data_IF_354954941245
#
_entry.id   IF_354954941245
#
_cell.length_a   1.000
_cell.length_b   1.000
_cell.length_c   1.000
_cell.angle_alpha   90.00
_cell.angle_beta   90.00
_cell.angle_gamma   90.00
#
_symmetry.space_group_name_H-M   'P 1'
#
loop_
_entity.id
_entity.type
_entity.pdbx_description
1 polymer ?
#
# COMPACT_ATOMS: atom_id res chain seq x y z
N UNK A 1 73.83 35.76 -7.01
CA UNK A 1 73.60 36.86 -7.38
C UNK A 1 71.60 36.64 -7.96
N UNK A 2 71.32 36.60 -6.45
CA UNK A 2 70.54 37.83 -6.06
C UNK A 2 69.61 38.26 -6.86
N UNK A 3 68.13 38.37 -6.86
CA UNK A 3 67.32 38.32 -5.65
C UNK A 3 65.91 38.43 -6.08
N UNK A 4 65.04 37.76 -5.20
CA UNK A 4 64.06 38.36 -4.33
C UNK A 4 63.41 39.56 -4.91
N UNK A 5 61.90 39.21 -4.74
CA UNK A 5 60.67 40.43 -4.64
C UNK A 5 59.14 40.00 -4.43
N UNK A 6 58.85 39.61 -3.34
CA UNK A 6 57.74 39.15 -2.82
C UNK A 6 56.91 40.38 -2.88
N UNK A 7 55.22 39.74 -2.52
CA UNK A 7 54.36 40.19 -2.46
C UNK A 7 52.82 39.80 -2.75
N UNK A 8 52.27 39.05 -1.75
CA UNK A 8 51.82 39.43 -0.53
C UNK A 8 49.63 39.99 -1.15
N UNK A 9 48.97 38.77 -0.29
CA UNK A 9 48.01 39.41 0.34
C UNK A 9 46.89 39.35 -0.45
N UNK A 10 45.42 38.27 -0.78
CA UNK A 10 44.43 38.46 -0.97
C UNK A 10 43.71 37.17 -0.59
N UNK A 11 43.28 36.66 0.48
CA UNK A 11 42.15 35.81 0.42
C UNK A 11 40.77 36.42 0.62
N UNK A 12 40.03 36.12 -0.55
CA UNK A 12 38.62 36.05 -0.25
C UNK A 12 37.73 34.89 -0.84
N UNK A 13 37.34 34.23 0.27
CA UNK A 13 36.95 33.32 0.68
C UNK A 13 35.57 33.27 -0.67
N UNK A 14 35.26 32.55 -1.44
CA UNK A 14 33.94 31.88 -2.18
C UNK A 14 33.98 30.31 -1.98
N UNK A 15 32.58 30.18 -1.63
CA UNK A 15 32.45 29.06 -1.16
C UNK A 15 32.20 28.18 -2.31
N UNK A 16 32.84 26.95 -2.89
CA UNK A 16 32.87 26.42 -3.67
C UNK A 16 31.10 25.71 -4.11
N UNK A 17 30.33 26.01 -4.84
CA UNK A 17 29.26 25.69 -4.67
C UNK A 17 29.37 24.55 -6.03
N UNK A 18 29.24 23.31 -5.60
CA UNK A 18 29.66 22.10 -6.61
C UNK A 18 27.60 22.47 -7.30
N UNK A 19 28.05 22.40 -8.44
CA UNK A 19 26.94 22.21 -9.52
C UNK A 19 26.00 20.68 -8.91
N UNK A 20 24.83 21.25 -8.07
CA UNK A 20 23.91 19.63 -8.46
C UNK A 20 23.23 19.95 -9.88
N UNK A 21 23.80 18.87 -10.89
CA UNK A 21 23.52 18.06 -11.69
C UNK A 21 22.19 17.59 -11.34
N UNK A 22 21.07 18.18 -11.91
CA UNK A 22 19.84 17.50 -12.06
C UNK A 22 19.93 15.98 -13.08
N UNK A 23 19.86 15.21 -12.95
CA UNK A 23 19.52 13.99 -13.93
C UNK A 23 19.03 13.96 -14.87
N UNK A 24 19.62 14.68 -16.05
CA UNK A 24 19.30 14.66 -17.21
C UNK A 24 18.43 13.01 -17.99
N UNK A 25 17.13 12.62 -17.64
CA UNK A 25 17.05 11.67 -17.46
C UNK A 25 16.36 11.73 -19.66
N UNK A 26 17.47 11.40 -20.42
CA UNK A 26 17.99 11.07 -21.39
C UNK A 26 17.69 9.17 -21.71
N UNK A 27 16.79 8.67 -21.12
CA UNK A 27 16.37 7.87 -21.33
C UNK A 27 16.31 7.34 -22.93
N UNK A 28 17.05 6.89 -23.23
CA UNK A 28 16.87 6.81 -25.40
C UNK A 28 15.44 6.83 -25.88
N UNK A 29 14.73 7.28 -26.86
CA UNK A 29 13.93 7.68 -27.62
C UNK A 29 13.52 6.17 -28.57
N UNK A 30 14.76 5.47 -28.26
CA UNK A 30 14.72 4.27 -29.13
C UNK A 30 14.44 2.76 -28.03
N UNK A 31 15.05 2.69 -26.84
CA UNK A 31 14.29 1.82 -25.93
C UNK A 31 12.93 2.73 -25.12
N UNK A 32 12.44 3.37 -25.74
CA UNK A 32 11.01 3.97 -25.28
C UNK A 32 10.55 3.60 -26.03
N UNK A 33 10.77 3.55 -27.39
CA UNK A 33 10.14 2.79 -28.64
C UNK A 33 10.11 1.75 -28.72
N UNK A 34 11.36 0.73 -28.21
CA UNK A 34 10.95 -0.35 -28.02
C UNK A 34 9.65 -1.03 -26.89
N UNK A 35 10.16 -0.28 -25.86
CA UNK A 35 9.30 -0.72 -24.70
C UNK A 35 7.45 -0.29 -25.88
N UNK A 36 7.23 0.21 -26.09
CA UNK A 36 6.07 1.05 -27.12
C UNK A 36 5.85 -0.45 -27.76
N UNK A 37 6.46 -0.95 -28.70
CA UNK A 37 6.13 -1.56 -29.70
C UNK A 37 5.80 -2.84 -29.35
N UNK A 38 6.40 -3.68 -27.87
CA UNK A 38 6.63 -4.77 -27.00
C UNK A 38 5.32 -4.14 -26.00
N UNK A 39 4.78 -3.17 -25.85
CA UNK A 39 3.23 -3.25 -25.04
C UNK A 39 2.16 -2.81 -26.07
N UNK A 40 2.44 -2.14 -27.28
CA UNK A 40 1.61 -2.98 -28.41
C UNK A 40 1.33 -4.52 -28.79
N UNK A 41 2.29 -5.30 -28.91
CA UNK A 41 2.33 -6.78 -29.12
C UNK A 41 1.58 -7.26 -28.33
N UNK A 42 1.24 -6.79 -26.84
CA UNK A 42 0.79 -7.38 -26.11
C UNK A 42 -1.04 -7.07 -25.87
N UNK A 43 -0.98 -5.77 -26.57
CA UNK A 43 -2.40 -5.61 -26.69
C UNK A 43 -2.68 -6.20 -28.27
N UNK A 44 -2.03 -6.85 -28.78
CA UNK A 44 -2.35 -7.78 -30.67
C UNK A 44 -2.46 -9.10 -30.34
N UNK A 45 -2.38 -9.81 -29.53
CA UNK A 45 -1.68 -11.07 -29.64
C UNK A 45 -2.52 -12.23 -28.75
N UNK A 46 -3.29 -13.41 -29.87
CA UNK A 46 -3.96 -14.41 -29.29
C UNK A 46 -5.35 -14.80 -28.63
N UNK A 47 -6.25 -15.01 -29.51
CA UNK A 47 -7.88 -14.94 -28.98
C UNK A 47 -7.80 -15.90 -28.37
N UNK A 48 -6.76 -17.09 -27.90
CA UNK A 48 -6.84 -18.38 -27.33
C UNK A 48 -6.37 -18.23 -25.90
N UNK A 49 -5.50 -16.88 -25.31
CA UNK A 49 -5.00 -16.50 -24.41
C UNK A 49 -5.97 -15.49 -23.71
N UNK A 50 -6.45 -14.85 -24.62
CA UNK A 50 -7.36 -14.00 -23.90
C UNK A 50 -9.01 -14.33 -23.54
N UNK A 51 -8.97 -15.61 -24.39
CA UNK A 51 -10.39 -16.83 -23.44
C UNK A 51 -9.86 -17.33 -22.17
N UNK A 52 -9.05 -17.98 -22.21
CA UNK A 52 -8.09 -18.70 -21.06
C UNK A 52 -8.32 -17.27 -20.03
N UNK A 53 -7.88 -16.24 -20.32
CA UNK A 53 -7.77 -14.63 -19.29
C UNK A 53 -9.36 -14.84 -18.69
N UNK A 54 -10.02 -14.41 -19.72
CA UNK A 54 -11.66 -14.23 -19.18
C UNK A 54 -12.46 -15.63 -18.37
N UNK A 55 -12.11 -16.52 -18.79
CA UNK A 55 -12.24 -17.96 -18.19
C UNK A 55 -11.50 -17.37 -16.22
N UNK A 56 -10.11 -17.57 -16.30
CA UNK A 56 -9.64 -17.30 -15.16
C UNK A 56 -10.06 -15.82 -14.66
N UNK A 57 -10.32 -14.68 -15.19
CA UNK A 57 -11.16 -13.70 -14.41
C UNK A 57 -12.74 -13.90 -13.86
N UNK A 58 -13.55 -14.88 -14.89
CA UNK A 58 -14.58 -14.99 -14.60
C UNK A 58 -14.40 -16.07 -13.01
N UNK A 59 -13.84 -16.89 -13.00
CA UNK A 59 -13.59 -17.54 -11.99
C UNK A 59 -13.27 -16.94 -10.65
N UNK A 60 -12.08 -16.21 -10.88
CA UNK A 60 -11.81 -14.81 -9.55
C UNK A 60 -12.91 -14.11 -9.28
N UNK A 61 -13.92 -13.79 -10.12
CA UNK A 61 -14.88 -12.81 -9.94
C UNK A 61 -15.85 -13.48 -9.02
N UNK A 62 -16.14 -14.95 -9.15
CA UNK A 62 -17.06 -15.55 -8.77
C UNK A 62 -16.32 -16.34 -6.63
N UNK A 63 -15.35 -16.64 -6.96
CA UNK A 63 -14.41 -16.91 -5.96
C UNK A 63 -14.41 -15.68 -5.54
N UNK A 64 -14.54 -14.49 -5.47
CA UNK A 64 -14.23 -13.01 -4.85
C UNK A 64 -15.84 -12.71 -4.35
N UNK A 65 -16.71 -13.23 -5.31
CA UNK A 65 -18.19 -12.70 -4.77
C UNK A 65 -18.53 -13.74 -3.69
N UNK A 66 -18.15 -14.78 -3.21
CA UNK A 66 -18.44 -16.16 -2.41
C UNK A 66 -17.37 -15.76 -1.43
N UNK A 67 -16.47 -15.20 -1.44
CA UNK A 67 -15.44 -14.75 -0.24
C UNK A 67 -16.14 -13.69 0.56
N UNK A 68 -16.61 -12.84 -0.52
CA UNK A 68 -17.41 -11.50 0.48
C UNK A 68 -19.21 -11.71 0.74
N UNK A 69 -19.34 -12.72 0.21
CA UNK A 69 -20.97 -13.25 0.97
C UNK A 69 -20.50 -14.11 2.40
N UNK A 70 -19.53 -14.84 2.48
CA UNK A 70 -19.17 -15.62 4.15
C UNK A 70 -18.33 -14.37 4.73
N UNK A 71 -17.93 -13.58 4.28
CA UNK A 71 -17.25 -12.00 5.11
C UNK A 71 -15.89 -12.23 5.06
N UNK A 72 -15.25 -13.00 4.13
CA UNK A 72 -14.14 -13.23 4.08
C UNK A 72 -13.59 -12.03 3.58
N UNK A 73 -12.73 -11.33 3.72
CA UNK A 73 -11.66 -10.22 2.97
C UNK A 73 -10.87 -10.88 2.07
N UNK A 74 -10.93 -10.53 0.52
CA UNK A 74 -9.75 -11.36 -0.54
C UNK A 74 -9.20 -10.08 -0.80
N UNK A 75 -7.67 -10.08 -0.70
CA UNK A 75 -6.29 -9.50 -1.10
C UNK A 75 -6.12 -8.81 -2.22
N UNK A 76 -6.59 -8.03 -2.91
CA UNK A 76 -6.78 -8.06 -4.13
C UNK A 76 -6.56 -6.19 -4.59
N UNK A 77 -5.14 -6.50 -5.00
CA UNK A 77 -4.06 -5.42 -5.01
C UNK A 77 -4.48 -4.38 -6.27
N UNK A 78 -5.73 -4.40 -6.66
CA UNK A 78 -6.78 -3.81 -8.18
C UNK A 78 -6.71 -2.03 -7.71
N UNK A 79 -5.89 -1.94 -9.11
CA UNK A 79 -6.60 0.00 -9.11
C UNK A 79 -7.96 0.36 -8.77
N UNK A 80 -7.82 1.31 -8.14
CA UNK A 80 -9.10 2.06 -7.71
C UNK A 80 -10.03 2.51 -8.34
N UNK A 81 -9.69 3.26 -9.64
CA UNK A 81 -10.19 3.65 -10.41
C UNK A 81 -10.90 2.85 -11.66
N UNK A 82 -9.67 2.19 -12.23
CA UNK A 82 -10.28 0.71 -13.45
C UNK A 82 -11.20 -0.03 -12.91
N UNK A 83 -10.77 -0.49 -11.74
CA UNK A 83 -11.28 -1.84 -11.40
C UNK A 83 -12.67 -1.53 -10.25
N UNK A 84 -12.50 -0.78 -9.01
CA UNK A 84 -13.66 -0.48 -8.22
C UNK A 84 -14.33 0.40 -7.99
N UNK A 85 -13.95 1.88 -9.06
CA UNK A 85 -15.00 2.73 -9.88
C UNK A 85 -15.97 2.20 -10.71
N UNK A 86 -15.30 1.46 -11.87
CA UNK A 86 -16.27 1.10 -12.50
C UNK A 86 -17.29 0.08 -12.33
N UNK A 87 -16.78 -0.89 -11.50
CA UNK A 87 -17.77 -1.83 -10.78
C UNK A 87 -18.82 -1.60 -10.08
N UNK A 88 -19.07 0.05 -9.61
CA UNK A 88 -19.35 0.82 -8.70
C UNK A 88 -20.30 1.84 -9.95
N UNK A 89 -19.93 1.40 -10.76
CA UNK A 89 -20.88 2.43 -12.07
C UNK A 89 -20.40 4.35 -11.80
N UNK A 90 -18.91 4.18 -11.15
CA UNK A 90 -18.90 6.00 -11.13
C UNK A 90 -18.19 6.31 -12.58
N UNK A 91 -18.27 7.55 -12.64
CA UNK A 91 -17.46 8.49 -13.68
C UNK A 91 -16.08 8.14 -13.98
N UNK A 92 -15.65 7.98 -14.81
CA UNK A 92 -13.96 7.14 -14.82
C UNK A 92 -13.49 8.93 -15.90
N UNK A 93 -12.16 9.08 -15.48
CA UNK A 93 -11.35 10.21 -15.36
C UNK A 93 -10.55 8.91 -16.12
N UNK A 94 -10.36 9.40 -17.33
CA UNK A 94 -9.07 8.84 -18.21
C UNK A 94 -8.28 8.87 -18.38
N UNK A 95 -7.97 10.08 -17.72
CA UNK A 95 -6.06 10.60 -17.38
C UNK A 95 -5.97 10.18 -16.11
N UNK A 96 -6.57 9.90 -15.19
CA UNK A 96 -5.96 9.71 -13.50
C UNK A 96 -6.36 8.13 -13.53
N UNK A 97 -7.05 7.56 -14.57
CA UNK A 97 -7.26 5.76 -14.29
C UNK A 97 -5.92 5.26 -15.14
N UNK A 98 -5.48 6.19 -16.08
CA UNK A 98 -4.29 5.91 -17.10
C UNK A 98 -3.11 6.12 -16.10
N UNK A 99 -2.83 7.47 -14.90
CA UNK A 99 -1.57 7.23 -14.12
C UNK A 99 -1.82 6.06 -13.32
N UNK A 100 -2.94 5.57 -13.12
CA UNK A 100 -3.11 4.30 -12.06
C UNK A 100 -2.32 3.04 -12.54
N UNK A 101 -2.40 3.30 -13.74
CA UNK A 101 -1.95 1.60 -14.54
C UNK A 101 -0.85 2.07 -15.24
N UNK A 102 -0.56 3.28 -16.29
CA UNK A 102 0.42 2.83 -17.18
C UNK A 102 1.06 4.66 -17.20
N UNK A 103 1.65 4.98 -16.59
CA UNK A 103 2.27 6.61 -16.77
C UNK A 103 3.04 6.45 -17.74
N UNK A 104 3.62 5.90 -18.50
CA UNK A 104 3.66 6.28 -20.21
C UNK A 104 2.55 6.76 -21.39
N UNK A 105 1.41 5.78 -21.30
CA UNK A 105 0.38 5.94 -21.35
C UNK A 105 -0.38 7.19 -21.16
N UNK A 106 -0.58 7.58 -20.36
CA UNK A 106 -0.76 8.70 -19.50
C UNK A 106 -0.30 10.02 -19.89
N UNK A 107 0.91 10.27 -19.99
CA UNK A 107 1.73 11.22 -20.74
C UNK A 107 1.77 11.09 -22.21
N UNK A 108 1.58 10.19 -23.04
CA UNK A 108 1.45 10.37 -23.99
C UNK A 108 -0.43 10.77 -24.49
N UNK A 109 -1.16 10.41 -23.75
CA UNK A 109 -2.48 11.10 -23.21
C UNK A 109 -2.39 12.62 -23.51
N UNK A 110 -2.05 13.35 -22.57
CA UNK A 110 -1.77 14.54 -22.10
C UNK A 110 -1.43 15.01 -23.24
N UNK A 111 0.15 14.65 -23.68
CA UNK A 111 0.71 15.57 -24.56
C UNK A 111 -0.17 15.43 -25.66
N UNK A 112 -0.96 14.50 -26.42
CA UNK A 112 -1.89 14.33 -27.52
C UNK A 112 -2.94 15.21 -27.23
N UNK A 113 -3.87 15.40 -26.19
CA UNK A 113 -4.34 16.06 -25.54
C UNK A 113 -4.36 18.02 -25.59
N UNK A 114 -3.03 17.55 -25.02
CA UNK A 114 -2.36 19.37 -24.87
C UNK A 114 -2.60 19.68 -26.36
N UNK A 115 -2.00 19.39 -27.69
CA UNK A 115 -1.90 19.50 -28.82
C UNK A 115 -3.61 19.45 -29.69
N UNK A 116 -4.33 19.18 -29.05
CA UNK A 116 -6.01 18.85 -29.43
C UNK A 116 -6.37 20.41 -29.13
N UNK A 117 -6.39 21.18 -27.36
CA UNK A 117 -7.00 22.15 -26.96
C UNK A 117 -6.32 23.01 -27.96
N UNK A 118 -4.94 23.34 -28.17
CA UNK A 118 -5.08 24.56 -28.96
C UNK A 118 -6.09 24.25 -30.26
N UNK A 119 -6.44 23.23 -30.99
CA UNK A 119 -6.87 23.23 -32.32
C UNK A 119 -8.78 23.22 -31.96
N UNK A 120 -9.50 23.52 -31.09
CA UNK A 120 -10.65 23.09 -30.71
C UNK A 120 -11.59 23.85 -29.49
N UNK A 121 -12.50 24.54 -29.77
CA UNK A 121 -13.25 24.81 -28.80
C UNK A 121 -14.31 23.74 -28.24
N UNK A 122 -14.45 23.55 -26.76
CA UNK A 122 -16.19 23.00 -26.71
C UNK A 122 -16.27 21.53 -26.87
N UNK A 123 -15.78 20.62 -27.08
CA UNK A 123 -16.44 19.14 -26.91
C UNK A 123 -15.53 18.50 -25.78
N UNK A 124 -15.46 18.01 -24.38
CA UNK A 124 -14.89 17.20 -23.75
C UNK A 124 -15.73 16.48 -24.07
N UNK A 125 -15.58 15.74 -25.02
CA UNK A 125 -15.33 14.42 -25.02
C UNK A 125 -14.69 12.98 -24.64
N UNK A 126 -14.97 12.45 -23.37
CA UNK A 126 -14.12 11.44 -23.12
C UNK A 126 -13.65 10.47 -24.33
N UNK A 127 -12.46 10.85 -24.70
CA UNK A 127 -11.59 10.13 -25.60
C UNK A 127 -11.23 8.77 -25.08
N UNK A 128 -12.07 7.65 -25.23
CA UNK A 128 -11.62 6.13 -24.43
C UNK A 128 -10.42 6.06 -25.04
N UNK A 129 -9.13 5.32 -24.33
CA UNK A 129 -8.13 4.62 -24.86
C UNK A 129 -7.75 3.00 -24.47
N UNK A 130 -7.04 2.92 -26.53
CA UNK A 130 -7.33 1.64 -26.57
C UNK A 130 -6.82 0.68 -24.55
N UNK A 131 -6.10 0.92 -24.40
CA UNK A 131 -5.35 0.02 -22.90
C UNK A 131 -6.79 0.46 -22.05
N UNK A 132 -7.39 1.44 -21.73
CA UNK A 132 -8.36 1.16 -20.77
C UNK A 132 -9.35 0.00 -21.34
N UNK A 133 -9.58 0.46 -22.77
CA UNK A 133 -10.73 -0.52 -23.28
C UNK A 133 -10.79 -1.74 -23.34
N UNK A 134 -9.85 -2.16 -23.54
CA UNK A 134 -8.82 -3.43 -23.41
C UNK A 134 -9.30 -4.27 -21.78
N UNK A 135 -8.62 -2.92 -21.08
CA UNK A 135 -8.66 -3.75 -19.40
C UNK A 135 -10.19 -3.82 -18.75
N UNK A 136 -11.61 -2.66 -19.84
CA UNK A 136 -12.86 -3.19 -19.23
C UNK A 136 -13.41 -4.10 -20.10
N UNK A 137 -12.78 -4.77 -20.55
CA UNK A 137 -13.45 -6.03 -21.62
C UNK A 137 -13.02 -7.18 -20.24
N UNK A 138 -11.30 -7.46 -19.78
CA UNK A 138 -11.31 -8.42 -18.90
C UNK A 138 -12.12 -8.17 -17.74
N UNK A 139 -12.34 -6.77 -17.51
CA UNK A 139 -13.39 -6.30 -16.17
C UNK A 139 -14.41 -6.41 -16.14
N UNK A 140 -15.13 -6.75 -17.58
CA UNK A 140 -16.46 -7.08 -17.38
C UNK A 140 -16.59 -9.03 -16.98
N UNK A 141 -15.61 -9.83 -17.46
CA UNK A 141 -15.73 -11.34 -17.48
C UNK A 141 -15.77 -11.42 -15.63
N UNK A 142 -14.69 -10.49 -15.30
CA UNK A 142 -14.71 -10.60 -13.90
C UNK A 142 -15.81 -10.09 -13.23
N UNK A 143 -16.59 -9.05 -13.59
CA UNK A 143 -17.75 -8.68 -13.22
C UNK A 143 -19.38 -9.62 -13.23
N UNK A 144 -18.66 -10.51 -14.87
CA UNK A 144 -20.03 -11.36 -14.62
C UNK A 144 -19.89 -12.42 -13.76
N UNK A 145 -18.46 -12.92 -13.19
CA UNK A 145 -18.21 -14.00 -12.73
C UNK A 145 -19.17 -13.18 -10.93
N UNK A 146 -18.90 -11.98 -10.92
CA UNK A 146 -19.16 -11.47 -9.49
C UNK A 146 -20.96 -11.32 -9.42
N UNK A 147 -21.52 -11.04 -10.51
CA UNK A 147 -22.69 -10.90 -10.53
C UNK A 147 -23.44 -12.39 -10.11
N UNK A 148 -22.70 -13.31 -10.48
CA UNK A 148 -23.19 -14.93 -10.53
C UNK A 148 -23.57 -15.20 -8.85
N UNK A 149 -23.02 -14.12 -7.71
CA UNK A 149 -23.06 -14.70 -6.31
C UNK A 149 -23.67 -13.21 -5.42
N UNK A 150 -23.21 -12.17 -6.21
CA UNK A 150 -23.56 -11.00 -5.47
C UNK A 150 -24.43 -10.04 -6.17
N UNK A 151 -25.40 -9.36 -6.00
CA UNK A 151 -26.80 -8.56 -6.56
C UNK A 151 -25.72 -7.30 -6.86
N UNK A 152 -25.15 -6.88 -8.12
CA UNK A 152 -24.53 -6.36 -8.67
C UNK A 152 -25.00 -5.30 -8.81
N UNK A 153 -26.58 -4.57 -8.90
CA UNK A 153 -27.57 -3.80 -8.83
C UNK A 153 -27.08 -2.55 -7.33
N UNK A 154 -26.56 -3.63 -6.18
CA UNK A 154 -26.14 -2.45 -4.92
C UNK A 154 -24.91 -1.82 -5.23
N UNK A 155 -24.21 -2.13 -6.07
CA UNK A 155 -23.01 -1.77 -5.85
C UNK A 155 -23.05 -0.34 -6.57
N UNK A 156 -23.79 -0.31 -7.11
CA UNK A 156 -24.29 1.50 -8.07
C UNK A 156 -24.38 2.12 -6.84
N UNK A 157 -24.52 2.00 -5.73
CA UNK A 157 -25.16 2.73 -4.73
C UNK A 157 -24.04 2.82 -3.50
N UNK A 158 -22.54 2.26 -3.90
CA UNK A 158 -21.87 2.43 -3.26
C UNK A 158 -20.49 3.16 -4.32
N UNK A 159 -19.51 3.89 -3.02
CA UNK A 159 -18.13 4.32 -3.70
C UNK A 159 -17.17 3.52 -4.38
N UNK A 160 -16.57 3.33 -4.88
CA UNK A 160 -15.63 2.68 -5.35
C UNK A 160 -14.96 2.01 -4.57
N UNK A 161 -14.51 3.21 -3.83
CA UNK A 161 -13.94 2.78 -2.35
C UNK A 161 -14.03 2.02 -1.40
N UNK A 162 -15.56 2.37 -0.56
CA UNK A 162 -16.42 1.34 -0.37
C UNK A 162 -16.66 0.12 -0.77
N UNK A 163 -16.70 -0.43 -2.05
CA UNK A 163 -16.66 -0.91 -2.57
C UNK A 163 -15.58 -1.94 -2.56
N UNK A 164 -14.16 -1.40 -2.82
CA UNK A 164 -12.79 -2.13 -2.54
C UNK A 164 -12.70 -2.71 -0.58
N UNK A 165 -13.34 -1.43 -0.01
CA UNK A 165 -13.44 -1.92 1.53
C UNK A 165 -14.20 -3.19 2.05
N UNK A 166 -15.25 -3.33 1.21
CA UNK A 166 -15.93 -4.80 1.22
C UNK A 166 -15.55 -5.56 0.95
N UNK A 167 -14.83 -5.83 -0.32
CA UNK A 167 -14.27 -6.91 -0.86
C UNK A 167 -12.98 -7.10 -0.49
N UNK A 168 -12.23 -6.40 -0.22
CA UNK A 168 -10.61 -6.40 -0.10
C UNK A 168 -10.77 -6.12 1.82
N UNK A 169 -11.68 -5.74 2.22
CA UNK A 169 -11.21 -5.43 3.76
C UNK A 169 -10.74 -3.70 4.20
N UNK A 170 -10.92 -3.25 5.03
CA UNK A 170 -10.54 -2.11 5.35
C UNK A 170 -8.97 -2.25 5.53
N UNK A 171 -7.83 -1.62 5.02
CA UNK A 171 -6.25 -1.39 4.75
C UNK A 171 -6.14 -1.02 6.15
N UNK A 172 -6.80 0.35 6.68
CA UNK A 172 -7.13 0.85 7.97
C UNK A 172 -7.71 0.63 9.12
N UNK A 173 -6.64 0.43 10.41
CA UNK A 173 -6.87 0.04 11.48
C UNK A 173 -7.46 0.90 11.80
N UNK A 174 -8.82 0.74 12.62
CA UNK A 174 -9.74 1.46 13.40
C UNK A 174 -9.43 1.10 15.06
N UNK A 175 -8.62 2.38 16.10
CA UNK A 175 -7.75 2.14 17.14
C UNK A 175 -8.98 2.37 17.84
N UNK A 176 -10.18 3.29 17.45
CA UNK A 176 -11.24 3.18 18.21
C UNK A 176 -12.15 1.63 18.72
N UNK A 177 -12.26 1.32 17.86
CA UNK A 177 -12.51 0.09 17.25
C UNK A 177 -11.76 -0.91 18.49
N UNK A 178 -10.52 -1.27 18.02
CA UNK A 178 -9.08 -1.99 18.86
C UNK A 178 -9.62 -1.24 20.85
N UNK A 179 -9.64 -0.30 21.02
CA UNK A 179 -9.90 0.20 22.48
C UNK A 179 -11.39 -0.08 23.14
N UNK A 180 -12.42 -0.76 22.56
CA UNK A 180 -13.02 -0.77 22.91
C UNK A 180 -13.22 -2.63 22.95
N UNK A 181 -12.06 -2.99 22.69
CA UNK A 181 -11.90 -4.71 23.01
C UNK A 181 -10.61 -5.11 24.05
N UNK A 182 -10.32 -3.85 24.53
CA UNK A 182 -9.04 -4.14 25.40
C UNK A 182 -9.60 -4.18 26.47
N UNK A 183 -8.73 -5.57 26.79
CA UNK A 183 -8.90 -5.63 28.85
C UNK A 183 -7.18 -4.94 29.21
N UNK A 184 -7.36 -4.73 30.20
CA UNK A 184 -6.01 -3.51 30.86
C UNK A 184 -5.44 -5.16 32.05
N UNK A 185 -4.34 -5.54 32.43
CA UNK A 185 -3.75 -6.47 33.20
C UNK A 185 -3.08 -5.71 33.87
N UNK A 186 -3.08 -5.34 35.41
CA UNK A 186 -2.11 -4.39 36.01
C UNK A 186 -2.04 -2.82 35.46
N UNK A 187 -2.48 -2.55 34.73
CA UNK A 187 -2.73 -1.23 34.31
C UNK A 187 -3.48 -0.57 34.14
N UNK A 188 -4.58 0.40 34.81
CA UNK A 188 -5.72 0.91 34.73
C UNK A 188 -5.67 1.98 33.62
N UNK A 189 -6.91 2.22 32.74
CA UNK A 189 -7.39 3.21 31.76
C UNK A 189 -7.12 4.59 31.73
N UNK A 190 -7.23 4.93 32.88
CA UNK A 190 -6.33 6.20 33.70
C UNK A 190 -4.82 6.18 33.33
N UNK A 191 -4.35 5.23 33.49
CA UNK A 191 -2.76 5.09 33.25
C UNK A 191 -2.28 6.27 32.50
N UNK A 192 -1.14 7.19 32.69
CA UNK A 192 -0.34 8.01 31.58
C UNK A 192 -0.49 6.95 30.56
N UNK A 193 0.90 6.04 31.15
CA UNK A 193 1.08 5.15 29.62
C UNK A 193 0.06 4.86 28.88
N UNK A 194 -0.69 3.64 29.14
CA UNK A 194 -2.11 3.52 28.58
C UNK A 194 -2.46 4.83 27.53
N UNK A 195 -2.74 5.82 28.17
CA UNK A 195 -3.56 7.06 27.44
C UNK A 195 -2.64 7.56 26.43
N UNK A 196 -0.88 7.29 26.39
CA UNK A 196 -0.34 7.83 25.64
C UNK A 196 0.33 7.12 24.64
N UNK A 197 -0.10 5.48 24.46
CA UNK A 197 -0.12 4.38 23.62
C UNK A 197 -1.44 4.71 23.27
N UNK A 198 -2.57 5.02 23.37
CA UNK A 198 -3.41 4.98 22.49
C UNK A 198 -3.13 6.20 21.44
N UNK A 199 -3.00 7.34 22.21
CA UNK A 199 -2.12 9.14 21.40
C UNK A 199 -0.98 8.09 20.55
N UNK A 200 0.22 7.39 20.57
CA UNK A 200 1.00 6.98 19.99
C UNK A 200 0.06 6.26 18.44
N UNK A 201 -0.64 5.20 18.97
CA UNK A 201 -1.08 4.59 18.07
C UNK A 201 -2.10 5.36 16.73
N UNK A 202 -3.12 6.63 17.08
CA UNK A 202 -3.86 7.47 16.31
C UNK A 202 -2.63 8.33 15.56
N UNK A 203 -1.36 8.60 16.37
CA UNK A 203 -0.40 9.16 15.53
C UNK A 203 0.07 8.63 14.13
N UNK A 204 0.40 7.08 14.39
CA UNK A 204 1.22 6.09 13.85
C UNK A 204 0.16 6.13 12.09
N UNK A 205 1.13 5.94 11.35
CA UNK A 205 0.89 5.69 9.61
C UNK A 205 -0.31 4.25 9.56
N UNK A 206 -0.90 4.49 8.29
CA UNK A 206 -1.69 3.18 8.22
C UNK A 206 -0.80 1.75 8.06
N UNK A 207 0.17 1.88 7.75
CA UNK A 207 1.47 1.02 7.18
C UNK A 207 1.63 0.67 9.01
N UNK A 208 2.06 1.59 9.72
CA UNK A 208 3.00 1.34 10.89
C UNK A 208 1.85 0.02 11.74
N UNK A 209 0.36 1.34 11.52
CA UNK A 209 -0.75 0.11 12.11
C UNK A 209 -0.56 -1.05 12.02
N UNK A 210 -0.90 -1.01 10.42
CA UNK A 210 -0.80 -2.98 10.07
C UNK A 210 0.26 -3.44 10.86
N UNK A 211 1.52 -3.04 10.74
CA UNK A 211 2.66 -4.15 11.50
C UNK A 211 2.44 -4.28 12.80
N UNK A 212 2.00 -3.17 13.44
CA UNK A 212 1.61 -3.21 14.70
C UNK A 212 0.20 -4.75 15.04
N UNK A 213 -0.82 -4.29 14.37
CA UNK A 213 -1.55 -5.88 14.28
C UNK A 213 -1.23 -6.70 14.06
N UNK A 214 -0.01 -7.11 13.17
CA UNK A 214 0.49 -7.95 13.02
C UNK A 214 1.98 -8.32 14.12
N UNK A 215 1.95 -7.23 14.77
CA UNK A 215 3.01 -7.68 15.81
C UNK A 215 2.17 -8.20 17.24
N UNK A 216 1.26 -8.09 17.36
CA UNK A 216 0.05 -8.37 18.46
C UNK A 216 -1.31 -9.79 18.13
N UNK A 217 -1.16 -9.92 16.78
CA UNK A 217 -1.83 -10.65 16.49
C UNK A 217 -2.08 -11.68 15.37
N UNK A 218 -0.77 -11.13 14.60
CA UNK A 218 -0.27 -12.05 13.40
C UNK A 218 -1.35 -11.85 12.39
N UNK A 219 -2.24 -11.16 12.19
CA UNK A 219 -3.25 -10.62 11.02
C UNK A 219 -3.02 -9.18 10.97
N UNK A 220 -3.53 -9.28 9.46
CA UNK A 220 -2.94 -7.91 9.00
C UNK A 220 -4.79 -6.91 9.07
N UNK A 221 -5.42 -7.83 9.25
CA UNK A 221 -6.79 -6.97 9.60
C UNK A 221 -7.60 -6.86 10.50
N UNK A 222 -8.54 -6.26 11.16
CA UNK A 222 -9.47 -6.01 11.71
C UNK A 222 -10.67 -6.63 11.67
N UNK A 223 -11.53 -7.53 12.24
CA UNK A 223 -12.98 -7.73 11.70
C UNK A 223 -13.86 -6.56 11.42
N UNK A 224 -14.85 -6.60 11.04
CA UNK A 224 -15.43 -5.57 10.60
C UNK A 224 -16.45 -4.78 11.35
N UNK A 225 -16.98 -6.56 12.59
CA UNK A 225 -18.23 -6.07 13.73
C UNK A 225 -17.24 -6.88 14.86
N UNK A 226 -17.53 -5.73 16.22
CA UNK A 226 -17.38 -6.33 17.71
C UNK A 226 -17.69 -7.69 17.66
N UNK A 227 -18.77 -7.86 17.02
CA UNK A 227 -19.37 -9.20 17.47
C UNK A 227 -18.51 -10.96 16.96
N UNK A 228 -17.51 -10.15 16.03
CA UNK A 228 -16.37 -11.06 15.09
C UNK A 228 -15.10 -10.79 15.38
N UNK A 229 -14.89 -10.71 16.72
CA UNK A 229 -13.06 -11.07 17.54
C UNK A 229 -13.95 -12.00 18.30
N UNK A 230 -13.30 -12.97 18.63
CA UNK A 230 -12.79 -14.16 19.08
C UNK A 230 -12.05 -14.13 20.28
N UNK A 231 -11.16 -12.94 20.34
CA UNK A 231 -10.42 -12.90 21.55
C UNK A 231 -10.56 -11.30 21.98
N UNK A 232 -10.16 -10.87 23.14
CA UNK A 232 -10.03 -9.48 23.84
C UNK A 232 -8.65 -9.11 23.20
N UNK A 233 -8.21 -8.38 23.33
CA UNK A 233 -7.08 -7.40 23.96
C UNK A 233 -6.47 -7.38 24.95
N UNK A 234 -5.50 -8.13 25.09
CA UNK A 234 -5.12 -8.04 26.38
C UNK A 234 -3.55 -6.87 26.74
N UNK A 235 -4.04 -5.99 26.78
CA UNK A 235 -2.45 -4.92 27.73
C UNK A 235 -1.92 -5.48 29.04
N UNK A 236 -0.56 -5.81 28.84
CA UNK A 236 0.07 -6.45 30.65
C UNK A 236 1.50 -5.38 30.91
N UNK A 237 0.85 -5.01 32.21
CA UNK A 237 2.35 -4.18 32.67
C UNK A 237 3.41 -5.14 32.63
N UNK A 238 4.47 -5.18 32.42
CA UNK A 238 5.90 -5.83 32.29
C UNK A 238 6.44 -5.67 33.74
N UNK A 239 5.85 -7.15 34.46
CA UNK A 239 6.16 -7.60 35.80
C UNK A 239 7.73 -7.86 35.79
N UNK A 240 8.20 -8.02 34.60
CA UNK A 240 9.65 -8.27 34.73
C UNK A 240 10.66 -7.25 34.57
N UNK A 241 10.40 -5.96 34.21
CA UNK A 241 11.32 -5.28 34.44
C UNK A 241 11.70 -3.63 35.60
N UNK A 242 13.38 -4.48 35.95
CA UNK A 242 13.08 -3.06 36.95
C UNK A 242 13.26 -2.41 37.13
N UNK A 243 12.50 -1.62 38.89
CA UNK A 243 12.47 -0.65 38.80
C UNK A 243 13.82 -0.35 38.41
N UNK A 244 13.22 1.09 37.50
CA UNK A 244 14.43 2.15 36.75
C UNK A 244 15.22 1.81 35.60
N UNK A 245 14.90 0.84 34.93
CA UNK A 245 15.37 0.12 33.23
C UNK A 245 14.34 0.21 32.59
N UNK A 246 13.11 0.75 33.26
CA UNK A 246 11.91 0.36 32.23
C UNK A 246 12.09 1.13 30.72
N UNK A 247 12.93 2.45 30.71
CA UNK A 247 12.99 2.99 29.70
C UNK A 247 14.16 2.43 28.91
N UNK A 248 14.70 1.06 29.11
CA UNK A 248 15.56 0.65 28.48
C UNK A 248 14.66 -0.38 27.37
N UNK A 249 13.98 -1.57 28.55
CA UNK A 249 12.70 -2.41 27.79
C UNK A 249 12.12 -2.21 26.45
N UNK A 250 12.06 -3.03 25.95
CA UNK A 250 10.96 -2.92 24.59
C UNK A 250 9.96 -3.61 24.89
N UNK A 251 8.86 -3.64 24.49
CA UNK A 251 7.51 -3.98 24.38
C UNK A 251 7.64 -5.18 23.76
N UNK A 252 6.91 -6.32 24.40
CA UNK A 252 6.91 -7.44 23.69
C UNK A 252 5.21 -7.85 24.14
N UNK A 253 4.87 -9.12 22.71
CA UNK A 253 3.79 -9.48 22.34
C UNK A 253 3.72 -10.66 21.91
N UNK A 254 2.46 -11.46 22.67
CA UNK A 254 2.19 -12.52 22.61
C UNK A 254 0.71 -13.04 21.77
N UNK A 255 1.05 -13.12 20.02
CA UNK A 255 0.35 -13.20 19.14
C UNK A 255 -0.32 -14.14 19.15
N UNK A 256 -0.67 -15.46 19.85
CA UNK A 256 -0.79 -16.53 20.78
C UNK A 256 -2.01 -16.50 21.37
N UNK A 257 -2.24 -15.10 22.28
CA UNK A 257 -2.76 -14.98 23.22
C UNK A 257 -3.59 -13.17 22.84
N UNK A 258 -3.20 -12.48 22.07
CA UNK A 258 -3.62 -11.75 21.10
C UNK A 258 -3.07 -10.39 22.55
N UNK A 259 -2.13 -10.24 23.10
CA UNK A 259 -1.62 -9.80 24.21
C UNK A 259 -0.54 -8.96 24.22
N UNK A 260 0.26 -7.43 24.54
CA UNK A 260 1.20 -6.67 24.81
C UNK A 260 1.70 -6.43 25.82
N UNK A 261 2.45 -6.92 26.54
CA UNK A 261 3.40 -6.79 27.88
C UNK A 261 4.41 -5.26 26.93
N UNK A 262 3.65 -4.37 28.27
CA UNK A 262 3.98 -3.05 27.51
C UNK A 262 5.13 -2.52 29.09
N UNK A 263 6.36 -1.75 29.48
CA UNK A 263 6.57 -1.11 30.24
C UNK A 263 6.37 0.26 30.64
N UNK A 264 6.70 0.16 31.60
CA UNK A 264 5.90 1.52 32.33
C UNK A 264 7.07 2.96 32.13
N UNK A 265 6.67 3.39 31.09
CA UNK A 265 7.33 4.43 29.77
C UNK A 265 7.09 5.65 30.48
N UNK A 266 8.18 6.86 30.68
CA UNK A 266 7.91 7.68 31.54
C UNK A 266 7.66 8.78 30.16
N UNK A 267 7.54 9.05 29.57
CA UNK A 267 7.69 9.87 27.79
C UNK A 267 6.88 9.16 26.66
N UNK A 268 5.62 9.34 25.99
CA UNK A 268 5.14 9.49 25.13
C UNK A 268 6.50 9.28 24.10
N UNK A 269 7.48 9.97 24.06
CA UNK A 269 8.31 10.07 22.61
C UNK A 269 8.89 8.50 22.37
N UNK A 270 9.62 8.53 23.47
CA UNK A 270 9.72 7.04 24.15
C UNK A 270 9.28 6.22 23.79
N UNK A 271 8.44 5.69 24.50
CA UNK A 271 7.05 5.14 23.84
C UNK A 271 7.14 4.87 22.13
N UNK A 272 6.86 6.22 21.76
CA UNK A 272 6.49 5.98 20.27
C UNK A 272 7.63 5.08 19.62
N UNK A 273 9.31 5.38 20.00
CA UNK A 273 10.63 4.99 19.20
C UNK A 273 10.36 3.79 19.77
N UNK A 274 10.36 3.34 21.05
CA UNK A 274 11.01 1.69 21.22
C UNK A 274 9.42 0.57 20.66
N UNK A 275 8.12 1.40 20.66
CA UNK A 275 6.79 0.59 19.68
C UNK A 275 7.26 0.21 17.98
N UNK A 276 8.11 1.46 17.89
CA UNK A 276 7.58 1.41 16.43
C UNK A 276 9.04 0.20 16.31
N UNK A 277 9.98 0.70 16.83
CA UNK A 277 11.38 -0.15 16.95
C UNK A 277 10.85 -1.45 16.98
N UNK A 278 10.28 -2.24 17.93
CA UNK A 278 9.75 -3.54 17.95
C UNK A 278 8.72 -4.10 17.09
N UNK A 279 7.92 -2.86 16.51
CA UNK A 279 7.25 -3.70 15.20
C UNK A 279 8.23 -3.73 14.21
N UNK A 280 9.23 -3.21 13.60
CA UNK A 280 9.80 -2.99 12.50
C UNK A 280 10.64 -3.99 12.40
N UNK A 281 11.65 -4.34 13.53
CA UNK A 281 12.27 -5.30 14.28
C UNK A 281 12.03 -6.77 14.25
N UNK A 282 10.66 -6.94 14.81
CA UNK A 282 9.93 -8.43 14.94
C UNK A 282 10.01 -8.63 13.85
N UNK A 283 10.46 -10.19 13.70
CA UNK A 283 10.67 -10.95 12.60
C UNK A 283 9.26 -11.91 12.49
N UNK A 284 8.14 -11.59 12.26
CA UNK A 284 6.97 -12.35 11.95
C UNK A 284 7.24 -13.66 11.07
N UNK A 285 6.59 -14.61 11.11
CA UNK A 285 6.84 -15.50 10.59
C UNK A 285 6.91 -15.59 8.41
N UNK A 286 6.08 -14.36 8.44
CA UNK A 286 5.62 -14.22 7.03
C UNK A 286 6.60 -13.76 6.14
N UNK A 287 7.89 -12.87 6.59
CA UNK A 287 8.70 -11.82 5.94
C UNK A 287 9.93 -13.02 5.13
N UNK A 288 9.53 -14.20 5.21
CA UNK A 288 10.21 -15.39 4.74
C UNK A 288 10.48 -15.54 3.13
N UNK A 289 9.35 -14.65 2.50
CA UNK A 289 8.68 -14.78 0.87
C UNK A 289 9.46 -13.88 0.21
N UNK A 290 10.39 -12.90 0.64
CA UNK A 290 11.32 -12.59 -0.08
C UNK A 290 12.13 -13.43 -0.47
N UNK A 291 12.02 -14.46 -1.60
CA UNK A 291 13.20 -14.91 -2.38
C UNK A 291 14.05 -14.14 -2.39
N UNK A 292 15.49 -14.36 -1.77
CA UNK A 292 16.49 -14.14 -2.05
C UNK A 292 16.67 -14.07 -3.31
N UNK A 293 16.54 -12.81 -4.35
CA UNK A 293 17.15 -12.20 -5.47
C UNK A 293 18.50 -13.49 -6.42
N UNK A 294 19.64 -13.85 -4.89
CA UNK A 294 20.46 -14.26 -5.31
C UNK A 294 20.37 -15.41 -5.33
N UNK A 295 19.43 -16.19 -5.08
CA UNK A 295 19.55 -18.02 -5.07
C UNK A 295 18.62 -18.32 -6.95
N UNK A 296 18.16 -17.28 -7.11
CA UNK A 296 17.58 -17.36 -9.04
C UNK A 296 18.71 -17.17 -9.64
N UNK A 297 19.77 -16.51 -9.43
CA UNK A 297 20.81 -16.32 -10.37
C UNK A 297 21.76 -17.80 -10.61
N UNK A 298 21.38 -18.43 -9.52
CA UNK A 298 22.67 -19.83 -9.78
C UNK A 298 21.84 -20.93 -10.06
N UNK A 299 20.77 -20.87 -9.89
CA UNK A 299 19.90 -22.35 -10.18
C UNK A 299 19.70 -22.99 -11.58
N UNK A 300 20.32 -22.37 -12.50
CA UNK A 300 20.28 -22.99 -13.82
C UNK A 300 21.68 -23.66 -14.37
N UNK A 301 22.17 -24.25 -13.59
CA UNK A 301 23.15 -24.95 -13.94
C UNK A 301 23.72 -26.77 -13.41
N UNK A 302 22.52 -27.08 -13.78
CA UNK A 302 22.08 -28.63 -13.65
C UNK A 302 21.28 -29.29 -13.75
N UNK A 303 20.28 -29.42 -15.29
CA UNK A 303 20.10 -30.35 -15.63
C UNK A 303 19.99 -30.38 -17.03
#
# INVERSE_FOLDING_TARGET
EDGGGGGAGGRSSSAAALPHRRPSLSASSRDEALLRDWYASFTAEREESVREAEDSLFFLGRLSGTACRHGIPVDLPLPLRMVWNRIAECDIDVVRTLAEMDVLACRQYEEGEGRRRLSSSMAARSLSHPVVDRQQMMLNSFSDGLAGVLPVEIFSLMTGRELQDIMCGNPDIDVDLLRRVVEYEGYDETDTVIVNFWEVLREMTSRDRKLFLQFVWARSRLPVRLSDFDTTFTIQRDAKCVVGEEDSALPSASTCFFSLTLPDYQSKDLLKRKLLFAIENVTTMESDYVTNDAEVGEGWRGL
#
